data_IF_272529118738
#
_entry.id   IF_272529118738
#
_cell.length_a   1.000
_cell.length_b   1.000
_cell.length_c   1.000
_cell.angle_alpha   90.00
_cell.angle_beta   90.00
_cell.angle_gamma   90.00
#
_symmetry.space_group_name_H-M   'P 1'
#
loop_
_entity.id
_entity.type
_entity.pdbx_description
1 polymer ?
#
# COMPACT_ATOMS: atom_id res chain seq x y z
N UNK A 1 6.89 22.76 19.80
CA UNK A 1 6.51 21.44 19.44
C UNK A 1 5.97 21.66 17.69
N UNK A 2 7.04 21.37 17.19
CA UNK A 2 6.89 21.19 15.64
C UNK A 2 6.04 19.59 15.73
N UNK A 3 4.85 19.81 15.16
CA UNK A 3 4.50 18.03 14.73
C UNK A 3 4.86 17.79 13.21
N UNK A 4 5.34 17.11 13.11
CA UNK A 4 5.83 16.40 11.61
C UNK A 4 4.32 16.00 10.82
N UNK A 5 4.03 16.45 9.81
CA UNK A 5 2.59 15.63 8.81
C UNK A 5 3.26 14.43 8.95
N UNK A 6 2.13 13.49 9.11
CA UNK A 6 2.14 11.83 8.54
C UNK A 6 2.49 11.77 6.93
N UNK A 7 3.77 10.87 6.39
CA UNK A 7 4.00 10.91 4.94
C UNK A 7 3.73 9.45 5.16
N UNK A 8 2.95 9.33 3.44
CA UNK A 8 3.14 8.01 3.36
C UNK A 8 3.25 7.40 1.82
N UNK A 9 3.94 6.86 1.40
CA UNK A 9 4.13 6.76 -0.61
C UNK A 9 4.11 5.00 -0.54
N UNK A 10 2.80 4.86 -1.53
CA UNK A 10 2.41 4.33 -2.10
C UNK A 10 2.63 3.74 -3.14
N UNK A 11 3.47 2.38 -3.70
CA UNK A 11 3.75 1.87 -4.66
C UNK A 11 2.95 1.05 -5.43
N UNK A 12 2.32 0.65 -6.35
CA UNK A 12 1.69 -0.40 -6.65
C UNK A 12 2.58 -0.99 -8.28
N UNK A 13 2.74 -2.39 -8.38
CA UNK A 13 2.94 -2.67 -10.11
C UNK A 13 2.27 -4.43 -9.62
N UNK A 14 1.45 -4.12 -10.98
CA UNK A 14 0.53 -5.56 -11.58
C UNK A 14 0.76 -6.34 -13.10
N UNK A 15 0.58 -7.13 -12.83
CA UNK A 15 0.27 -7.93 -13.85
C UNK A 15 -0.79 -8.73 -14.17
N UNK A 16 -2.11 -8.67 -15.28
CA UNK A 16 -2.81 -9.26 -15.19
C UNK A 16 -2.67 -10.42 -16.65
N UNK A 17 -3.22 -11.93 -16.41
CA UNK A 17 -3.01 -12.38 -17.38
C UNK A 17 -4.85 -13.33 -18.04
N UNK A 18 -4.97 -13.60 -18.53
CA UNK A 18 -6.13 -13.87 -19.12
C UNK A 18 -5.65 -15.26 -20.20
N UNK A 19 -6.32 -16.38 -20.01
CA UNK A 19 -6.46 -17.44 -20.37
C UNK A 19 -7.60 -18.55 -20.71
N UNK A 20 -7.47 -19.47 -21.57
CA UNK A 20 -8.53 -20.16 -22.23
C UNK A 20 -9.90 -19.54 -22.99
N UNK A 21 -9.11 -18.67 -23.57
CA UNK A 21 -9.80 -18.01 -24.57
C UNK A 21 -10.67 -16.73 -23.56
N UNK A 22 -10.15 -16.09 -22.68
CA UNK A 22 -10.98 -15.07 -21.56
C UNK A 22 -12.00 -16.25 -20.60
N UNK A 23 -11.71 -17.20 -20.26
CA UNK A 23 -12.67 -17.64 -19.71
C UNK A 23 -12.17 -18.02 -18.12
N UNK A 24 -10.72 -18.03 -17.82
CA UNK A 24 -10.09 -17.87 -16.75
C UNK A 24 -9.09 -16.13 -16.61
N UNK A 25 -9.09 -15.76 -15.76
CA UNK A 25 -8.14 -14.65 -15.47
C UNK A 25 -7.12 -14.47 -14.01
N UNK A 26 -6.45 -14.15 -13.81
CA UNK A 26 -5.20 -14.02 -12.49
C UNK A 26 -4.96 -12.61 -12.47
N UNK A 27 -4.39 -12.33 -11.77
CA UNK A 27 -3.69 -11.03 -11.10
C UNK A 27 -2.97 -11.31 -10.42
N UNK A 28 -1.63 -10.81 -10.71
CA UNK A 28 -0.53 -10.47 -9.66
C UNK A 28 -0.32 -9.65 -9.26
N UNK A 29 0.00 -8.93 -8.25
CA UNK A 29 0.16 -7.64 -7.69
C UNK A 29 1.31 -7.45 -6.38
N UNK A 30 2.00 -6.68 -6.36
CA UNK A 30 2.96 -6.44 -5.57
C UNK A 30 2.93 -4.79 -5.11
N UNK A 31 2.78 -4.54 -3.93
CA UNK A 31 2.90 -3.43 -3.48
C UNK A 31 3.81 -3.33 -2.60
N UNK A 32 4.25 -1.97 -2.18
CA UNK A 32 5.29 -1.29 -1.05
C UNK A 32 4.60 0.05 -0.54
N UNK A 33 4.53 -0.39 0.72
CA UNK A 33 4.14 1.15 1.75
C UNK A 33 5.52 1.74 2.48
N UNK A 34 5.60 2.44 2.20
CA UNK A 34 6.23 3.27 3.42
C UNK A 34 5.51 4.53 4.11
N UNK A 35 5.74 4.51 5.53
CA UNK A 35 4.59 5.52 6.03
C UNK A 35 6.09 5.70 7.29
N UNK A 36 6.07 7.11 7.03
CA UNK A 36 6.72 7.84 8.00
C UNK A 36 6.10 8.90 9.13
N UNK A 37 6.53 9.30 10.01
CA UNK A 37 5.90 10.23 10.80
C UNK A 37 4.21 9.50 11.60
N UNK A 38 4.19 8.30 11.83
CA UNK A 38 2.71 7.58 11.71
C UNK A 38 2.27 8.37 13.21
N UNK A 39 1.19 8.71 13.50
CA UNK A 39 0.70 9.89 14.12
C UNK A 39 0.36 8.37 15.15
N UNK A 40 0.62 8.14 16.22
CA UNK A 40 -0.21 7.16 17.66
C UNK A 40 -0.78 8.12 18.53
N UNK A 41 -1.99 7.93 18.83
CA UNK A 41 -2.53 8.24 20.28
C UNK A 41 -1.59 7.71 21.76
N UNK A 42 -0.64 9.14 22.12
CA UNK A 42 0.00 9.02 23.52
C UNK A 42 -1.59 8.45 24.55
N UNK A 43 -1.53 6.89 25.15
CA UNK A 43 -2.32 6.83 26.01
C UNK A 43 -1.13 7.44 27.33
N UNK A 44 -1.86 9.08 28.06
CA UNK A 44 -0.77 9.40 29.12
C UNK A 44 -1.41 8.61 30.24
N UNK A 45 -0.76 7.75 30.82
CA UNK A 45 -0.93 7.40 32.07
C UNK A 45 -0.91 8.65 33.51
#
# INVERSE_FOLDING_TARGET
>A
MEFNEEEIWASEIGVKVVWFGGKAMTKFAAFYNDIEDYQVERSIE
#
